data_IF_106487153293
#
_entry.id   IF_106487153293
#
_cell.length_a   1.000
_cell.length_b   1.000
_cell.length_c   1.000
_cell.angle_alpha   90.00
_cell.angle_beta   90.00
_cell.angle_gamma   90.00
#
_symmetry.space_group_name_H-M   'P 1'
#
loop_
_entity.id
_entity.type
_entity.pdbx_description
1 polymer ?
#
# COMPACT_ATOMS: atom_id res chain seq x y z
N UNK A 1 16.93 5.54 26.06
CA UNK A 1 15.69 6.24 26.23
C UNK A 1 14.97 7.18 26.27
N UNK A 2 13.73 7.54 25.68
CA UNK A 2 13.33 8.84 25.04
C UNK A 2 12.88 9.83 26.18
N UNK A 3 13.36 11.42 26.08
CA UNK A 3 12.85 11.92 27.40
C UNK A 3 11.24 11.80 27.71
N UNK A 4 10.61 11.56 28.37
CA UNK A 4 9.54 11.75 28.85
C UNK A 4 8.28 12.59 28.92
N UNK A 5 8.90 13.38 28.06
CA UNK A 5 8.20 14.60 27.39
C UNK A 5 7.80 14.58 25.76
N UNK A 6 8.01 13.34 25.29
CA UNK A 6 8.27 13.05 24.01
C UNK A 6 7.04 12.24 24.13
N UNK A 7 5.30 12.14 23.52
CA UNK A 7 4.45 11.32 23.58
C UNK A 7 4.80 10.03 22.67
N UNK A 8 4.91 8.74 23.54
CA UNK A 8 4.91 7.34 22.81
C UNK A 8 4.25 6.84 22.51
N UNK A 9 4.13 5.80 21.28
CA UNK A 9 3.36 4.50 21.42
C UNK A 9 3.72 3.17 21.48
N UNK A 10 3.15 2.72 21.92
CA UNK A 10 3.56 1.03 21.98
C UNK A 10 2.95 0.13 20.87
N UNK A 11 3.92 -0.19 19.90
CA UNK A 11 3.65 -0.89 18.67
C UNK A 11 3.55 -1.95 18.73
N UNK A 12 2.31 -2.96 18.49
CA UNK A 12 3.23 -4.46 18.47
C UNK A 12 2.59 -5.44 17.04
N UNK A 13 3.15 -6.37 16.95
CA UNK A 13 2.29 -7.10 15.84
C UNK A 13 2.76 -8.58 16.46
N UNK A 14 1.97 -9.64 15.54
CA UNK A 14 2.38 -10.80 15.57
C UNK A 14 2.81 -11.77 14.36
N UNK A 15 3.57 -12.25 13.55
CA UNK A 15 3.88 -12.86 12.32
C UNK A 15 3.86 -14.83 12.52
N UNK A 16 2.55 -15.12 11.96
CA UNK A 16 3.04 -16.62 12.05
C UNK A 16 2.34 -16.79 10.61
N UNK A 17 2.73 -17.92 10.14
CA UNK A 17 2.51 -18.65 8.96
C UNK A 17 1.31 -19.24 8.53
N UNK A 18 0.54 -19.24 7.80
CA UNK A 18 -0.90 -20.16 7.49
C UNK A 18 -1.50 -21.46 8.24
N UNK A 19 -0.22 -22.29 8.52
CA UNK A 19 -0.26 -23.19 9.13
C UNK A 19 0.21 -23.01 10.94
N UNK A 20 -0.17 -21.64 11.18
CA UNK A 20 -0.03 -21.15 12.65
C UNK A 20 1.10 -21.20 12.88
N UNK A 21 2.79 -21.43 12.31
CA UNK A 21 4.27 -21.31 12.78
C UNK A 21 4.34 -19.96 13.48
N UNK A 22 5.21 -19.66 14.42
CA UNK A 22 6.09 -18.43 14.53
C UNK A 22 6.65 -18.42 13.58
N UNK A 23 6.91 -16.78 12.55
CA UNK A 23 7.22 -16.61 11.84
C UNK A 23 9.04 -16.03 12.57
N UNK A 24 9.91 -15.63 11.54
CA UNK A 24 11.49 -15.10 11.84
C UNK A 24 11.66 -13.86 11.29
N UNK A 25 12.84 -13.04 12.36
CA UNK A 25 12.76 -12.17 11.16
C UNK A 25 12.76 -10.71 11.87
N UNK A 26 12.59 -9.82 11.17
CA UNK A 26 13.01 -8.49 11.77
C UNK A 26 12.11 -7.49 11.32
N UNK A 27 11.49 -6.32 12.01
CA UNK A 27 10.86 -5.39 11.62
C UNK A 27 11.54 -3.90 11.75
N UNK A 28 11.63 -2.86 10.92
CA UNK A 28 12.48 -1.71 10.63
C UNK A 28 11.59 -0.72 11.00
N UNK A 29 11.28 0.34 11.55
CA UNK A 29 11.03 1.98 12.00
C UNK A 29 12.19 2.73 11.50
N UNK A 30 11.51 3.43 10.48
CA UNK A 30 12.80 4.53 10.05
C UNK A 30 11.94 5.75 9.23
N UNK A 31 12.19 6.78 10.26
CA UNK A 31 11.60 8.19 10.11
C UNK A 31 12.38 8.42 9.04
N UNK A 32 11.48 9.35 8.13
CA UNK A 32 11.28 9.91 6.80
C UNK A 32 13.14 10.93 6.77
N UNK A 33 13.35 11.10 7.49
CA UNK A 33 14.47 11.87 7.81
C UNK A 33 15.88 12.23 9.09
N UNK A 34 16.55 12.90 9.70
CA UNK A 34 16.95 13.08 10.84
C UNK A 34 15.75 14.30 11.16
N UNK A 35 14.97 13.84 11.92
CA UNK A 35 14.45 14.74 13.08
C UNK A 35 14.97 15.35 14.30
N UNK A 36 14.15 16.71 14.63
CA UNK A 36 14.93 17.39 15.60
C UNK A 36 13.42 17.79 16.72
N UNK A 37 13.83 17.56 17.60
CA UNK A 37 12.94 18.42 18.77
C UNK A 37 13.28 19.55 19.53
N UNK A 38 13.37 20.87 19.48
CA UNK A 38 14.34 21.71 19.75
C UNK A 38 13.60 21.79 21.57
N UNK A 39 12.30 21.94 21.72
CA UNK A 39 12.43 22.07 23.38
C UNK A 39 12.99 20.80 24.37
N UNK A 40 13.06 19.25 23.38
CA UNK A 40 13.65 18.50 24.31
C UNK A 40 15.57 18.01 24.19
N UNK A 41 16.02 19.22 23.05
CA UNK A 41 17.33 19.35 22.20
C UNK A 41 17.85 17.87 22.01
N UNK A 42 16.61 17.49 21.20
CA UNK A 42 16.91 15.98 20.75
C UNK A 42 17.02 16.04 19.18
N UNK A 43 18.20 14.99 18.63
CA UNK A 43 17.59 14.61 17.18
C UNK A 43 17.07 13.05 17.43
N UNK A 44 16.30 12.91 16.62
CA UNK A 44 15.77 11.77 16.12
C UNK A 44 16.45 11.02 14.88
N UNK A 45 17.15 10.00 14.16
CA UNK A 45 17.28 9.47 13.19
C UNK A 45 17.54 8.25 12.98
N UNK A 46 17.78 7.33 12.03
CA UNK A 46 17.99 5.53 12.17
C UNK A 46 16.47 4.71 12.04
N UNK A 47 16.68 3.89 11.77
CA UNK A 47 15.60 3.02 11.86
C UNK A 47 15.96 2.01 13.29
N UNK A 48 14.64 2.08 13.81
CA UNK A 48 14.64 0.93 15.19
C UNK A 48 14.12 -0.05 14.46
N UNK A 49 14.88 -0.93 15.07
CA UNK A 49 14.76 -2.48 14.47
C UNK A 49 14.02 -3.40 15.45
N UNK A 50 12.96 -4.00 15.44
CA UNK A 50 12.36 -4.81 16.16
C UNK A 50 13.11 -6.39 15.81
N UNK A 51 13.51 -7.21 16.32
CA UNK A 51 13.24 -8.72 16.14
C UNK A 51 12.26 -9.46 16.30
N UNK A 52 11.77 -10.14 15.97
CA UNK A 52 10.67 -11.02 16.28
C UNK A 52 10.95 -12.49 17.28
N UNK A 53 10.26 -12.33 18.28
CA UNK A 53 10.43 -13.73 19.85
C UNK A 53 10.04 -15.05 18.98
N UNK A 54 10.00 -15.71 20.15
CA UNK A 54 9.78 -16.89 19.80
C UNK A 54 8.59 -17.10 18.74
N UNK A 55 7.47 -16.56 19.76
CA UNK A 55 6.00 -16.40 19.50
C UNK A 55 5.74 -16.03 18.55
N UNK A 56 6.70 -15.01 17.77
CA UNK A 56 6.79 -14.31 15.92
C UNK A 56 6.02 -13.23 16.47
N UNK A 57 6.35 -12.60 17.72
CA UNK A 57 5.65 -11.32 18.37
C UNK A 57 6.92 -10.08 18.15
N UNK A 58 6.38 -8.71 18.28
CA UNK A 58 7.50 -7.79 18.39
C UNK A 58 6.70 -6.90 19.18
N UNK A 59 7.48 -6.05 20.26
CA UNK A 59 6.89 -4.99 20.95
C UNK A 59 7.56 -3.81 21.00
N UNK A 60 7.13 -2.58 20.53
CA UNK A 60 8.26 -1.84 20.40
C UNK A 60 7.62 -0.54 20.86
N UNK A 61 8.50 0.61 21.43
CA UNK A 61 8.08 1.65 21.95
C UNK A 61 8.59 2.57 21.11
N UNK A 62 7.62 3.84 20.23
CA UNK A 62 7.87 4.52 19.14
C UNK A 62 7.18 5.89 19.53
N UNK A 63 7.90 6.93 19.71
CA UNK A 63 7.71 8.53 19.47
C UNK A 63 6.47 8.71 18.32
N UNK A 64 5.29 9.18 19.14
CA UNK A 64 4.18 9.77 18.39
C UNK A 64 4.80 10.76 17.46
N UNK A 65 3.72 10.36 15.58
CA UNK A 65 4.51 11.17 14.75
C UNK A 65 3.61 12.39 14.68
N UNK A 66 2.76 12.55 15.61
CA UNK A 66 1.98 14.10 15.29
C UNK A 66 1.94 14.75 16.64
N UNK A 67 3.35 14.59 17.32
CA UNK A 67 3.49 15.11 18.68
C UNK A 67 3.95 16.58 18.39
N UNK A 68 3.56 17.35 18.85
CA UNK A 68 4.47 19.20 19.01
C UNK A 68 5.90 18.91 19.28
N UNK A 69 6.03 19.43 18.28
CA UNK A 69 8.14 20.06 18.74
C UNK A 69 8.92 19.28 18.08
N UNK A 70 7.90 18.23 16.99
CA UNK A 70 9.33 18.02 15.49
C UNK A 70 9.51 18.66 14.61
N UNK A 71 10.66 18.64 14.36
CA UNK A 71 10.66 19.55 12.80
C UNK A 71 11.21 18.38 11.74
N UNK A 72 11.23 18.20 10.57
CA UNK A 72 9.56 18.79 9.84
C UNK A 72 7.64 18.16 11.10
N UNK A 73 7.39 18.62 10.54
CA UNK A 73 6.11 18.82 11.71
C UNK A 73 5.37 17.47 10.74
N UNK A 74 4.40 16.56 11.80
CA UNK A 74 3.54 15.47 11.20
C UNK A 74 4.01 14.58 9.61
N UNK A 75 4.91 13.48 10.78
CA UNK A 75 5.78 12.75 9.80
C UNK A 75 5.15 11.61 9.61
N UNK A 76 5.86 10.60 9.00
CA UNK A 76 5.33 8.87 9.06
C UNK A 76 7.16 8.26 9.08
N UNK A 77 6.44 7.08 9.66
CA UNK A 77 7.62 5.62 9.44
C UNK A 77 7.66 4.94 8.65
N UNK A 78 8.65 4.94 7.96
CA UNK A 78 8.71 3.52 7.11
C UNK A 78 9.01 2.53 7.49
N UNK A 79 7.87 1.59 7.40
CA UNK A 79 8.32 0.36 8.01
C UNK A 79 8.66 -0.41 6.16
N UNK A 80 9.59 -1.67 7.22
CA UNK A 80 10.46 -2.11 6.67
C UNK A 80 9.95 -4.14 7.19
N UNK A 81 9.39 -4.94 6.49
CA UNK A 81 9.13 -6.23 7.08
C UNK A 81 9.79 -7.01 6.67
N UNK A 82 11.28 -7.92 6.78
CA UNK A 82 12.34 -8.90 6.78
C UNK A 82 12.25 -10.19 7.35
N UNK A 83 11.14 -10.73 6.81
CA UNK A 83 11.14 -11.98 7.79
C UNK A 83 11.28 -13.06 6.48
N UNK A 84 11.47 -14.42 7.40
CA UNK A 84 11.85 -15.27 6.95
C UNK A 84 10.70 -16.02 5.83
N UNK A 85 11.36 -16.87 4.71
CA UNK A 85 9.77 -17.39 4.16
C UNK A 85 9.18 -16.48 3.01
N UNK A 86 9.17 -15.29 3.27
CA UNK A 86 9.08 -14.04 1.89
C UNK A 86 9.38 -13.95 0.99
N UNK A 87 9.31 -13.97 -0.23
CA UNK A 87 9.38 -13.44 -1.12
C UNK A 87 10.45 -12.24 -1.24
N UNK A 88 11.93 -12.49 -2.39
CA UNK A 88 12.75 -11.18 -2.32
C UNK A 88 12.51 -9.96 -1.67
N UNK A 89 12.64 -9.21 -1.03
CA UNK A 89 12.63 -8.41 -1.17
C UNK A 89 11.47 -7.56 0.24
N UNK A 90 11.08 -8.37 0.84
CA UNK A 90 9.84 -8.19 1.88
C UNK A 90 8.91 -7.33 1.42
N UNK A 91 7.90 -6.40 2.87
CA UNK A 91 7.08 -5.71 2.45
C UNK A 91 7.42 -4.01 3.01
N UNK A 92 7.48 -2.85 2.13
CA UNK A 92 7.63 -1.36 2.74
C UNK A 92 6.53 -1.23 2.74
N UNK A 93 6.18 -0.56 3.81
CA UNK A 93 4.88 0.74 3.78
C UNK A 93 5.09 1.85 4.54
N UNK A 94 4.65 2.91 4.72
CA UNK A 94 4.06 3.53 5.91
C UNK A 94 3.31 4.06 6.84
N UNK A 95 3.64 4.46 8.22
CA UNK A 95 2.83 4.39 9.07
C UNK A 95 2.52 5.52 9.58
N UNK A 96 1.49 6.03 10.12
CA UNK A 96 1.58 6.96 11.14
C UNK A 96 1.28 6.70 12.37
N UNK A 97 1.81 7.24 13.64
CA UNK A 97 1.27 6.77 14.93
C UNK A 97 0.65 8.42 15.82
N UNK A 98 -0.52 8.18 15.81
CA UNK A 98 -1.02 9.09 17.17
C UNK A 98 -0.93 9.13 18.23
N UNK A 99 -0.70 10.18 18.63
CA UNK A 99 -0.35 10.43 19.86
C UNK A 99 -1.77 10.04 21.33
N UNK A 100 -2.51 10.10 20.33
CA UNK A 100 -4.14 10.07 20.90
C UNK A 100 -4.54 8.16 21.23
N UNK A 101 -3.46 7.62 20.53
CA UNK A 101 -3.66 6.46 20.73
C UNK A 101 -2.90 5.44 20.94
N UNK A 102 -2.30 5.47 22.45
CA UNK A 102 -1.21 5.13 22.97
C UNK A 102 -0.41 3.34 22.48
N UNK A 103 -1.40 2.77 21.91
CA UNK A 103 -1.42 1.48 22.31
C UNK A 103 -1.68 0.80 20.41
N UNK A 104 -0.91 0.46 19.60
CA UNK A 104 -1.20 0.43 18.20
C UNK A 104 -1.29 -1.54 18.28
N UNK A 105 -2.10 -2.25 17.20
CA UNK A 105 -1.51 -2.97 16.54
C UNK A 105 -1.05 -3.02 15.01
N UNK A 106 -0.01 -3.04 14.64
CA UNK A 106 0.47 -2.99 13.47
C UNK A 106 -0.39 -3.97 12.20
N UNK A 107 -0.89 -5.09 12.36
CA UNK A 107 -1.89 -5.76 11.99
C UNK A 107 -3.05 -5.08 11.61
N UNK A 108 -3.69 -3.45 12.36
CA UNK A 108 -4.39 -3.18 12.00
C UNK A 108 -4.22 -2.00 11.10
N UNK A 109 -3.12 -1.36 11.31
CA UNK A 109 -3.07 -0.37 10.28
C UNK A 109 -2.27 -0.18 8.96
N UNK A 110 -1.60 -1.28 9.12
CA UNK A 110 -0.71 -1.90 7.68
C UNK A 110 -1.86 -2.04 6.59
N UNK A 111 -1.66 -1.68 5.24
CA UNK A 111 -2.03 -1.70 4.24
C UNK A 111 -2.10 -3.15 3.82
N UNK A 112 -3.37 -3.18 3.07
CA UNK A 112 -3.51 -4.57 2.07
C UNK A 112 -2.41 -5.01 1.13
N UNK A 113 -2.30 -3.81 0.45
CA UNK A 113 -1.34 -4.25 -0.51
C UNK A 113 -0.69 -2.78 -0.11
N UNK A 114 1.01 -3.61 0.20
CA UNK A 114 2.05 -1.73 -0.23
C UNK A 114 2.31 -0.99 -1.15
N UNK A 115 1.84 -1.96 -2.17
CA UNK A 115 2.57 -1.26 -3.80
C UNK A 115 1.50 -0.83 -4.60
N UNK A 116 0.37 -0.86 -4.51
CA UNK A 116 -1.03 0.02 -5.10
C UNK A 116 -1.87 0.90 -4.13
N UNK A 117 -1.42 2.06 -5.21
CA UNK A 117 -2.37 3.20 -4.43
C UNK A 117 -3.73 2.82 -5.28
N UNK A 118 -4.88 2.75 -3.97
CA UNK A 118 -6.01 2.16 -4.22
C UNK A 118 -6.64 3.23 -5.46
N UNK A 119 -6.22 2.97 -6.70
CA UNK A 119 -7.13 3.61 -7.79
C UNK A 119 -8.90 3.20 -8.23
N UNK A 120 -9.83 3.47 -7.95
CA UNK A 120 -11.47 2.80 -8.27
C UNK A 120 -11.26 3.46 -9.86
N UNK A 121 -11.06 2.94 -10.74
CA UNK A 121 -10.89 2.98 -11.71
C UNK A 121 -12.36 3.15 -11.97
N UNK A 122 -13.03 4.02 -12.72
CA UNK A 122 -14.67 3.98 -12.54
C UNK A 122 -14.51 3.96 -14.55
N UNK A 123 -15.11 2.83 -15.50
CA UNK A 123 -14.62 3.03 -16.34
C UNK A 123 -15.53 4.58 -17.11
N UNK A 124 -14.98 4.88 -17.79
CA UNK A 124 -16.41 6.13 -18.38
C UNK A 124 -17.23 5.41 -19.46
N UNK A 125 -18.04 5.84 -19.74
CA UNK A 125 -19.27 5.34 -21.00
C UNK A 125 -18.51 5.50 -21.78
N UNK A 126 -19.07 4.32 -22.67
CA UNK A 126 -18.40 3.85 -23.90
C UNK A 126 -18.09 5.02 -24.89
N UNK A 127 -17.47 5.02 -25.82
CA UNK A 127 -17.64 6.18 -26.93
C UNK A 127 -18.39 5.99 -27.71
N UNK A 128 -19.02 6.76 -28.62
CA UNK A 128 -19.57 7.05 -29.69
C UNK A 128 -19.47 6.04 -30.66
N UNK A 129 -20.08 4.99 -31.29
CA UNK A 129 -19.62 3.93 -32.41
C UNK A 129 -19.09 4.91 -33.92
N UNK A 130 -18.05 4.64 -34.40
CA UNK A 130 -16.89 5.28 -35.06
C UNK A 130 -18.07 5.51 -36.53
N UNK A 131 -17.96 6.27 -37.22
CA UNK A 131 -18.24 6.37 -38.47
C UNK A 131 -18.85 5.24 -39.63
N UNK A 132 -19.60 4.97 -40.32
CA UNK A 132 -19.48 3.92 -40.96
C UNK A 132 -18.71 4.40 -42.18
N UNK A 133 -17.97 2.72 -43.00
CA UNK A 133 -17.15 3.41 -43.79
C UNK A 133 -17.73 3.62 -45.45
N UNK A 134 -17.29 4.26 -46.08
CA UNK A 134 -17.37 4.13 -47.39
C UNK A 134 -18.26 3.12 -48.45
N UNK A 135 -19.14 3.65 -48.52
CA UNK A 135 -20.06 1.98 -49.39
C UNK A 135 -18.76 1.68 -50.13
N UNK A 136 -18.91 0.51 -50.77
CA UNK A 136 -17.55 -0.40 -51.56
C UNK A 136 -18.40 0.21 -52.92
N UNK A 137 -17.77 0.03 -53.98
CA UNK A 137 -17.89 0.15 -55.42
C UNK A 137 -19.04 -0.77 -55.92
N UNK A 138 -20.13 -0.30 -56.67
CA UNK A 138 -20.89 -1.03 -57.35
C UNK A 138 -20.56 -2.29 -58.25
N UNK A 139 -21.39 -3.71 -57.67
CA UNK A 139 -20.65 -5.03 -58.40
C UNK A 139 -21.21 -4.71 -59.81
N UNK A 140 -20.71 -5.50 -60.87
CA UNK A 140 -20.66 -5.47 -62.53
C UNK A 140 -22.24 -6.34 -62.16
N UNK A 141 -23.35 -5.17 -63.51
CA UNK A 141 -24.52 -5.84 -63.64
C UNK A 141 -24.44 -7.03 -64.41
N UNK A 142 -25.35 -7.96 -63.57
CA UNK A 142 -25.14 -9.34 -64.27
C UNK A 142 -26.34 -9.95 -65.07
N UNK A 143 -26.01 -10.10 -66.34
CA UNK A 143 -27.28 -10.66 -67.19
C UNK A 143 -28.14 -11.71 -66.71
N UNK A 144 -29.37 -11.37 -66.51
CA UNK A 144 -30.00 -12.59 -66.31
C UNK A 144 -30.93 -12.74 -67.75
N UNK A 145 -30.87 -13.46 -68.46
CA UNK A 145 -32.02 -14.24 -69.57
C UNK A 145 -33.20 -14.97 -68.72
N UNK A 146 -33.99 -14.20 -68.78
CA UNK A 146 -34.81 -15.06 -68.01
C UNK A 146 -35.52 -16.04 -69.36
N UNK A 147 -35.73 -17.20 -68.78
CA UNK A 147 -36.63 -18.46 -69.16
C UNK A 147 -37.77 -18.70 -68.48
N UNK A 148 -38.46 -18.95 -68.65
CA UNK A 148 -39.84 -19.88 -68.39
C UNK A 148 -40.58 -18.40 -67.16
N UNK A 149 -42.00 -18.51 -68.07
CA UNK A 149 -42.82 -19.03 -68.45
C UNK A 149 -43.92 -19.79 -67.48
N UNK A 150 -44.87 -19.86 -66.99
CA UNK A 150 -45.97 -20.34 -66.11
C UNK A 150 -47.17 -19.48 -66.16
N UNK A 151 -48.49 -19.41 -67.02
CA UNK A 151 -49.88 -19.14 -66.25
C UNK A 151 -50.66 -20.18 -66.24
N UNK A 152 -51.30 -20.39 -65.44
CA UNK A 152 -52.67 -21.28 -65.07
C UNK A 152 -52.78 -22.55 -66.00
#
# INVERSE_FOLDING_TARGET
MLPENIPTVTLTARYLTPDGRPMSGTVEFRPPALLTHAEADLFLGGPTRATLDADGRISVVLPATDAPGWNPVAWTYTVTEKLAGLARGGRTYQIALAASVPAVDLADIAPADPSTPQYVAVPGPPGPAGELGPQGPAGPAGAVHSVNGHTE
#
